data_IF_237896613771
#
_entry.id   IF_237896613771
#
_cell.length_a   1.000
_cell.length_b   1.000
_cell.length_c   1.000
_cell.angle_alpha   90.00
_cell.angle_beta   90.00
_cell.angle_gamma   90.00
#
_symmetry.space_group_name_H-M   'P 1'
#
loop_
_entity.id
_entity.type
_entity.pdbx_description
1 polymer ?
#
# COMPACT_ATOMS: atom_id res chain seq x y z
N UNK A 1 15.06 7.95 17.60
CA UNK A 1 15.63 7.83 16.71
C UNK A 1 14.52 7.75 15.58
N UNK A 2 14.82 8.76 14.44
CA UNK A 2 13.93 8.36 13.60
C UNK A 2 14.09 7.41 12.66
N UNK A 3 13.71 6.56 12.75
CA UNK A 3 13.93 5.20 11.31
C UNK A 3 12.79 5.98 10.24
N UNK A 4 13.54 5.75 9.07
CA UNK A 4 13.58 6.15 8.02
C UNK A 4 12.29 4.95 7.42
N UNK A 5 11.22 5.64 6.75
CA UNK A 5 9.46 4.66 6.80
C UNK A 5 10.48 3.64 5.49
N UNK A 6 9.58 2.40 5.79
CA UNK A 6 9.80 1.34 4.52
C UNK A 6 9.04 1.83 3.50
N UNK A 7 9.92 1.75 2.44
CA UNK A 7 8.85 1.66 1.29
C UNK A 7 8.34 0.78 0.80
N UNK A 8 6.64 1.53 0.09
CA UNK A 8 5.87 -0.50 0.04
C UNK A 8 5.11 -0.25 -1.22
N UNK A 9 5.01 -1.47 -1.76
CA UNK A 9 4.23 -1.62 -3.04
C UNK A 9 3.33 -2.37 -2.87
N UNK A 10 1.76 -2.29 -3.52
CA UNK A 10 0.99 -3.14 -3.32
C UNK A 10 0.35 -3.52 -5.08
N UNK A 11 0.61 -5.21 -5.40
CA UNK A 11 0.21 -5.63 -6.24
C UNK A 11 -0.84 -6.30 -6.09
N UNK A 12 -2.01 -6.02 -6.98
CA UNK A 12 -3.39 -6.37 -6.35
C UNK A 12 -4.35 -5.49 -5.63
N UNK A 13 -4.20 -4.77 -5.18
CA UNK A 13 -4.35 -3.60 -4.45
C UNK A 13 -6.56 -3.63 -4.21
N UNK A 14 -6.88 -3.84 -5.58
CA UNK A 14 -8.13 -3.52 -5.76
C UNK A 14 -9.03 -5.25 -5.14
N UNK A 15 -7.76 -6.02 -4.62
CA UNK A 15 -8.33 -7.13 -4.24
C UNK A 15 -8.84 -7.03 -2.30
N UNK A 16 -9.51 -7.82 -1.89
CA UNK A 16 -9.91 -7.69 -0.46
C UNK A 16 -8.76 -7.86 0.28
N UNK A 17 -7.48 -8.60 -0.18
CA UNK A 17 -6.37 -8.66 0.77
C UNK A 17 -5.76 -7.49 0.65
N UNK A 18 -5.54 -7.02 -0.88
CA UNK A 18 -4.59 -5.93 -0.78
C UNK A 18 -5.69 -4.53 -0.15
N UNK A 19 -6.77 -4.45 -0.51
CA UNK A 19 -7.71 -3.52 0.17
C UNK A 19 -7.35 -3.37 1.75
N UNK A 20 -7.23 -4.12 2.60
CA UNK A 20 -6.80 -4.74 3.94
C UNK A 20 -5.22 -4.00 4.18
N UNK A 21 -4.32 -4.42 3.11
CA UNK A 21 -2.88 -4.28 3.04
C UNK A 21 -2.72 -2.73 3.04
N UNK A 22 -3.45 -1.75 2.23
CA UNK A 22 -3.59 -0.75 2.11
C UNK A 22 -4.40 -0.04 3.35
N UNK A 23 -5.07 -0.35 3.64
CA UNK A 23 -5.58 -0.08 5.08
C UNK A 23 -4.65 -0.16 6.28
N UNK A 24 -4.37 -1.19 6.68
CA UNK A 24 -3.44 -1.55 7.68
C UNK A 24 -2.10 -0.62 7.40
N UNK A 25 -1.48 -0.49 6.52
CA UNK A 25 0.09 -0.19 6.30
C UNK A 25 -0.39 1.89 6.16
N UNK A 26 -1.35 2.34 5.53
CA UNK A 26 -1.63 3.51 5.49
C UNK A 26 -2.01 4.28 6.85
N UNK A 27 -2.05 3.64 7.68
CA UNK A 27 -1.81 3.63 9.29
C UNK A 27 -0.63 3.87 9.90
N UNK A 28 0.35 2.97 9.05
CA UNK A 28 1.45 2.78 10.19
C UNK A 28 2.12 3.59 10.21
N UNK A 29 2.93 3.61 11.04
CA UNK A 29 4.01 5.00 11.61
C UNK A 29 4.86 4.83 10.31
N UNK A 30 5.29 3.48 10.65
CA UNK A 30 7.30 3.36 10.19
C UNK A 30 7.30 2.62 8.53
N UNK A 31 5.61 2.89 7.88
CA UNK A 31 5.90 2.71 6.54
C UNK A 31 5.19 3.38 5.60
N UNK A 32 5.21 3.57 4.60
CA UNK A 32 4.79 4.37 3.08
C UNK A 32 4.46 3.64 1.95
N UNK A 33 3.08 4.17 2.00
CA UNK A 33 3.04 3.03 0.49
C UNK A 33 3.33 3.95 -1.00
N UNK A 34 4.01 3.26 -1.97
CA UNK A 34 4.52 4.63 -2.82
C UNK A 34 4.04 3.88 -4.04
N UNK A 35 2.93 2.67 -4.34
CA UNK A 35 2.80 2.14 -5.48
C UNK A 35 1.26 1.43 -5.12
N UNK A 36 0.82 1.36 -5.88
CA UNK A 36 -0.56 0.75 -5.96
C UNK A 36 -0.79 0.79 -7.35
N UNK A 37 -0.88 -1.38 -7.44
CA UNK A 37 -1.40 -1.38 -8.95
C UNK A 37 -3.11 -2.35 -8.55
N UNK A 38 -3.85 -2.81 -9.64
CA UNK A 38 -4.92 -2.97 -9.47
C UNK A 38 -5.74 -3.19 -10.55
N UNK A 39 -6.11 -4.78 -10.68
CA UNK A 39 -6.40 -5.16 -12.31
C UNK A 39 -8.09 -4.48 -12.59
N UNK A 40 -8.65 -4.13 -11.42
CA UNK A 40 -9.91 -3.69 -11.98
C UNK A 40 -9.49 -1.22 -12.19
N UNK A 41 -8.31 -1.02 -12.12
CA UNK A 41 -8.01 0.07 -12.37
C UNK A 41 -6.50 0.37 -12.57
N UNK A 42 -6.00 0.02 -13.48
CA UNK A 42 -5.05 0.21 -13.85
C UNK A 42 -4.63 1.34 -14.61
N UNK A 43 -5.55 2.05 -14.71
CA UNK A 43 -5.69 3.28 -15.64
C UNK A 43 -5.85 4.47 -14.93
N UNK A 44 -6.65 4.43 -14.03
CA UNK A 44 -6.77 6.06 -13.67
C UNK A 44 -6.48 6.29 -11.67
#
# INVERSE_FOLDING_TARGET
MSASKISVGIIGASGYTGADAVRLLGAHPNAEIKLLTGNAHADK
#
